data_IF_672313035008
#
_entry.id   IF_672313035008
#
_cell.length_a   1.000
_cell.length_b   1.000
_cell.length_c   1.000
_cell.angle_alpha   90.00
_cell.angle_beta   90.00
_cell.angle_gamma   90.00
#
_symmetry.space_group_name_H-M   'P 1'
#
loop_
_entity.id
_entity.type
_entity.pdbx_description
1 polymer ?
#
# COMPACT_ATOMS: atom_id res chain seq x y z
N UNK A 1 5.89 -9.17 -5.14
CA UNK A 1 6.21 -9.77 -6.63
C UNK A 1 5.13 -9.61 -7.94
N UNK A 2 5.15 -9.01 -8.78
CA UNK A 2 4.02 -9.12 -10.04
C UNK A 2 3.60 -10.39 -10.27
N UNK A 3 2.49 -10.99 -10.54
CA UNK A 3 1.61 -12.20 -11.48
C UNK A 3 2.17 -11.71 -12.39
N UNK A 4 1.75 -10.43 -13.47
CA UNK A 4 1.83 -10.14 -14.97
C UNK A 4 3.66 -10.22 -15.12
N UNK A 5 4.60 -9.82 -14.16
CA UNK A 5 5.86 -10.03 -14.39
C UNK A 5 6.17 -11.36 -14.42
N UNK A 6 6.25 -12.18 -13.73
CA UNK A 6 6.02 -13.62 -13.69
C UNK A 6 6.01 -14.29 -14.83
N UNK A 7 4.55 -14.12 -14.80
CA UNK A 7 4.24 -14.65 -16.36
C UNK A 7 4.86 -14.69 -17.84
N UNK A 8 4.97 -13.32 -17.67
CA UNK A 8 6.27 -12.46 -19.14
C UNK A 8 7.24 -12.51 -19.18
N UNK A 9 8.03 -13.40 -17.89
CA UNK A 9 9.53 -13.67 -17.11
C UNK A 9 9.99 -11.88 -17.36
N UNK A 10 9.63 -11.24 -16.93
CA UNK A 10 10.78 -10.08 -16.89
C UNK A 10 10.15 -9.11 -15.88
N UNK A 11 11.73 -8.60 -14.94
CA UNK A 11 11.90 -7.61 -13.88
C UNK A 11 10.08 -7.10 -13.39
N UNK A 12 10.09 -7.00 -12.17
CA UNK A 12 9.07 -6.21 -11.64
C UNK A 12 9.36 -4.86 -11.53
N UNK A 13 8.00 -3.80 -12.18
CA UNK A 13 9.21 -2.38 -12.02
C UNK A 13 8.90 -1.49 -11.10
N UNK A 14 8.61 -2.41 -9.42
CA UNK A 14 8.56 -1.56 -8.67
C UNK A 14 9.56 -2.77 -7.80
N UNK A 15 9.62 -2.16 -6.17
CA UNK A 15 10.16 -2.54 -5.40
C UNK A 15 9.11 -2.63 -4.01
N UNK A 16 9.78 -3.83 -3.01
CA UNK A 16 8.79 -3.59 -1.98
C UNK A 16 9.50 -3.63 -0.38
N UNK A 17 9.41 -2.57 0.11
CA UNK A 17 10.38 -2.00 1.08
C UNK A 17 9.47 -2.36 2.55
N UNK A 18 9.78 -2.61 3.38
CA UNK A 18 9.68 -2.40 4.64
C UNK A 18 10.07 -0.76 5.23
N UNK A 19 8.79 -0.23 5.63
CA UNK A 19 8.89 1.09 6.13
C UNK A 19 8.94 0.99 7.53
N UNK A 20 8.30 0.06 8.56
CA UNK A 20 8.68 0.16 9.87
C UNK A 20 9.46 -1.83 9.88
N UNK A 21 10.22 -2.42 11.17
CA UNK A 21 10.38 -3.87 11.01
C UNK A 21 9.00 -4.76 11.12
N UNK A 22 9.34 -5.49 10.42
CA UNK A 22 8.61 -6.28 9.62
C UNK A 22 8.48 -7.89 9.89
N UNK A 23 8.09 -9.03 9.79
CA UNK A 23 8.25 -10.71 9.73
C UNK A 23 7.53 -10.70 8.13
N UNK A 24 8.44 -11.21 7.55
CA UNK A 24 7.90 -11.54 6.26
C UNK A 24 8.15 -13.06 5.73
N UNK A 25 6.80 -13.86 5.00
CA UNK A 25 7.30 -14.81 4.13
C UNK A 25 7.54 -14.95 3.13
N UNK A 26 8.41 -15.46 2.43
CA UNK A 26 8.75 -15.86 1.00
C UNK A 26 7.81 -17.35 0.21
N UNK A 27 7.57 -17.12 -0.87
CA UNK A 27 6.88 -17.95 -1.50
C UNK A 27 7.25 -17.91 -2.86
N UNK A 28 8.07 -19.03 -3.98
CA UNK A 28 8.27 -18.89 -5.29
C UNK A 28 6.68 -19.11 -5.92
N UNK A 29 6.85 -17.97 -6.63
CA UNK A 29 5.30 -17.47 -7.79
C UNK A 29 4.76 -18.67 -8.26
N UNK A 30 5.72 -19.81 -8.29
CA UNK A 30 5.26 -20.94 -9.55
C UNK A 30 4.83 -22.10 -8.06
N UNK A 31 5.41 -22.34 -6.92
CA UNK A 31 5.24 -22.72 -5.65
C UNK A 31 3.43 -22.55 -5.16
N UNK A 32 3.28 -21.33 -5.58
CA UNK A 32 1.52 -20.57 -5.18
C UNK A 32 1.04 -20.71 -5.96
N UNK A 33 1.32 -20.56 -7.56
CA UNK A 33 -0.31 -21.52 -8.30
C UNK A 33 0.31 -22.56 -8.67
N UNK A 34 0.99 -23.81 -8.48
CA UNK A 34 0.79 -25.26 -7.75
C UNK A 34 -0.08 -25.25 -6.51
N UNK A 35 0.45 -24.70 -5.46
CA UNK A 35 -0.85 -24.91 -4.60
C UNK A 35 -1.93 -24.56 -4.26
N UNK A 36 -1.84 -23.53 -5.25
CA UNK A 36 -3.61 -22.55 -5.83
C UNK A 36 -4.75 -23.52 -6.39
N UNK A 37 -3.75 -24.39 -7.45
CA UNK A 37 -4.77 -24.99 -8.57
C UNK A 37 -5.06 -26.74 -7.41
N UNK A 38 -3.94 -27.11 -6.93
CA UNK A 38 -4.34 -28.27 -5.92
C UNK A 38 -5.34 -27.77 -4.86
N UNK A 39 -5.33 -26.61 -4.41
CA UNK A 39 -6.75 -26.73 -3.09
C UNK A 39 -8.00 -25.41 -3.50
N UNK A 40 -8.68 -26.03 -4.58
CA UNK A 40 -9.34 -24.54 -5.20
C UNK A 40 -10.10 -24.07 -4.17
N UNK A 41 -10.31 -24.73 -2.73
CA UNK A 41 -11.51 -23.98 -1.58
C UNK A 41 -10.95 -23.07 -1.26
N UNK A 42 -9.38 -22.28 -1.29
CA UNK A 42 -8.58 -21.13 -0.96
C UNK A 42 -9.19 -20.04 -2.04
N UNK A 43 -9.19 -20.55 -3.52
CA UNK A 43 -9.56 -19.64 -4.51
C UNK A 43 -10.04 -18.21 -4.08
N UNK A 44 -11.48 -18.34 -3.50
CA UNK A 44 -12.25 -17.25 -3.66
C UNK A 44 -11.95 -16.77 -2.86
N UNK A 45 -11.08 -16.83 -1.36
CA UNK A 45 -10.95 -16.10 -0.45
C UNK A 45 -9.19 -15.09 -0.51
N UNK A 46 -9.22 -15.91 -1.67
CA UNK A 46 -7.67 -15.20 -2.02
C UNK A 46 -7.76 -14.18 -3.41
N UNK A 47 -9.12 -14.66 -3.90
CA UNK A 47 -9.42 -13.31 -5.01
C UNK A 47 -10.00 -12.03 -4.37
N UNK A 48 -11.20 -12.28 -3.04
CA UNK A 48 -11.76 -11.28 -2.20
C UNK A 48 -10.51 -11.09 -2.21
N UNK A 49 -9.22 -10.61 -1.41
CA UNK A 49 -8.52 -10.30 -0.43
C UNK A 49 -7.33 -9.36 -1.98
N UNK A 50 -7.55 -9.85 -3.18
CA UNK A 50 -7.13 -9.25 -4.54
C UNK A 50 -7.82 -8.06 -4.86
N UNK A 51 -9.00 -8.80 -4.90
CA UNK A 51 -10.06 -7.27 -5.11
C UNK A 51 -10.34 -6.17 -4.12
N UNK A 52 -10.44 -6.65 -2.75
CA UNK A 52 -10.10 -5.63 -1.83
C UNK A 52 -8.74 -4.80 -1.39
N UNK A 53 -7.51 -5.21 -1.99
CA UNK A 53 -6.15 -4.59 -2.19
C UNK A 53 -6.59 -3.67 -3.45
N UNK A 54 -6.90 -4.19 -4.68
CA UNK A 54 -7.03 -3.09 -5.59
C UNK A 54 -8.30 -1.83 -5.16
N UNK A 55 -9.16 -2.35 -4.65
CA UNK A 55 -10.08 -1.07 -3.87
C UNK A 55 -9.60 -0.04 -3.50
N UNK A 56 -8.36 -0.77 -2.50
CA UNK A 56 -7.68 0.32 -1.58
C UNK A 56 -6.70 1.39 -2.41
N UNK A 57 -6.16 0.29 -3.40
CA UNK A 57 -4.80 1.58 -4.49
C UNK A 57 -5.84 2.18 -5.22
N UNK A 58 -6.78 2.13 -5.70
CA UNK A 58 -8.17 2.62 -6.51
C UNK A 58 -8.60 3.88 -5.66
N UNK A 59 -8.85 3.63 -4.33
CA UNK A 59 -9.26 4.76 -3.55
C UNK A 59 -8.07 5.51 -3.08
N UNK A 60 -7.22 5.24 -3.14
CA UNK A 60 -5.49 5.53 -2.45
C UNK A 60 -5.38 6.73 -3.72
N UNK A 61 -5.86 6.26 -5.19
CA UNK A 61 -5.28 7.03 -6.59
C UNK A 61 -6.16 7.67 -6.49
N UNK A 62 -7.40 8.07 -6.34
CA UNK A 62 -8.50 8.86 -6.34
C UNK A 62 -8.31 10.14 -5.10
N UNK A 63 -7.70 9.97 -4.11
CA UNK A 63 -7.56 10.80 -3.04
C UNK A 63 -6.44 11.34 -3.40
N UNK A 64 -5.10 10.78 -4.32
CA UNK A 64 -4.31 11.71 -4.58
C UNK A 64 -4.71 12.61 -5.48
N UNK A 65 -5.83 12.52 -6.11
CA UNK A 65 -6.47 13.15 -7.42
C UNK A 65 -7.15 14.64 -6.97
N UNK A 66 -8.27 14.02 -5.84
CA UNK A 66 -9.17 14.83 -5.66
C UNK A 66 -8.96 16.05 -4.47
N UNK A 67 -8.20 15.41 -3.54
CA UNK A 67 -8.06 15.78 -2.17
C UNK A 67 -7.09 17.07 -2.54
N UNK A 68 -6.97 18.11 -1.63
CA UNK A 68 -6.11 19.05 -1.15
C UNK A 68 -4.73 18.23 -0.32
N UNK A 69 -4.08 19.06 -0.11
CA UNK A 69 -2.95 18.17 1.23
C UNK A 69 -3.14 18.15 2.40
N UNK A 70 -4.12 19.21 2.80
CA UNK A 70 -4.97 19.02 4.38
C UNK A 70 -5.67 17.80 4.29
N UNK A 71 -6.57 17.74 2.99
CA UNK A 71 -7.75 16.17 2.35
C UNK A 71 -6.61 15.40 2.85
N UNK A 72 -5.70 15.02 2.04
CA UNK A 72 -5.06 14.14 1.81
C UNK A 72 -4.89 13.28 3.31
N UNK A 73 -4.06 13.86 4.13
CA UNK A 73 -3.58 14.41 5.56
C UNK A 73 -4.23 13.61 7.05
N UNK A 74 -5.45 14.30 6.46
CA UNK A 74 -6.52 14.06 7.42
C UNK A 74 -7.39 12.94 7.11
N UNK A 75 -7.89 12.22 5.79
CA UNK A 75 -8.01 11.29 5.53
C UNK A 75 -6.97 10.16 5.66
N UNK A 76 -6.09 10.02 5.48
CA UNK A 76 -5.07 9.32 5.84
C UNK A 76 -4.96 8.84 7.56
N UNK A 77 -5.00 9.77 8.73
CA UNK A 77 -4.96 9.76 9.87
C UNK A 77 -5.99 9.45 10.41
N UNK A 78 -7.49 9.56 9.53
CA UNK A 78 -9.07 8.99 10.26
C UNK A 78 -8.74 7.67 9.97
N UNK A 79 -8.25 6.71 8.82
CA UNK A 79 -8.16 5.49 7.67
C UNK A 79 -7.09 4.98 9.02
N UNK A 80 -6.05 5.23 9.45
CA UNK A 80 -4.71 4.54 9.55
C UNK A 80 -4.50 5.34 11.16
N UNK A 81 -5.40 5.57 12.25
CA UNK A 81 -4.79 6.08 13.49
C UNK A 81 -3.83 5.61 13.94
N UNK A 82 -3.84 3.60 13.74
CA UNK A 82 -2.29 3.24 14.92
C UNK A 82 -1.00 3.04 13.92
N UNK A 83 -1.27 3.57 12.71
CA UNK A 83 0.07 3.64 11.65
C UNK A 83 0.55 5.00 12.46
N UNK A 84 0.12 6.31 12.10
CA UNK A 84 0.05 7.35 12.23
C UNK A 84 1.49 8.14 12.86
N UNK A 85 1.66 7.25 14.10
CA UNK A 85 2.58 7.51 14.77
C UNK A 85 4.14 6.73 14.52
N UNK A 86 3.86 5.54 14.00
CA UNK A 86 4.70 4.26 13.69
C UNK A 86 5.80 4.69 12.47
N UNK A 87 4.78 5.41 11.35
CA UNK A 87 5.36 5.58 10.08
C UNK A 87 6.33 6.79 10.09
N UNK A 88 7.67 6.57 9.53
CA UNK A 88 8.67 8.17 9.24
C UNK A 88 7.96 9.06 8.76
N UNK A 89 8.11 10.00 8.83
CA UNK A 89 7.79 11.19 8.01
C UNK A 89 7.40 11.16 7.14
N UNK A 90 8.75 11.65 6.51
CA UNK A 90 9.28 10.96 5.21
C UNK A 90 8.71 10.11 4.11
N UNK A 91 8.18 8.95 5.04
CA UNK A 91 7.66 7.87 3.96
C UNK A 91 6.39 8.48 4.21
N UNK A 92 5.52 9.12 5.10
CA UNK A 92 4.09 9.25 5.15
C UNK A 92 4.10 10.00 3.89
N UNK A 93 4.85 11.13 3.78
CA UNK A 93 5.08 12.70 2.86
C UNK A 93 4.68 11.95 1.50
N UNK A 94 5.65 11.09 1.23
CA UNK A 94 6.47 10.07 0.23
C UNK A 94 4.71 9.88 -0.41
N UNK A 95 3.97 8.97 0.80
CA UNK A 95 2.39 7.93 0.39
C UNK A 95 1.26 8.87 0.19
N UNK A 96 1.86 10.33 1.00
CA UNK A 96 0.50 11.06 0.54
C UNK A 96 0.79 12.35 -1.01
N UNK A 97 1.80 11.86 -1.22
CA UNK A 97 2.28 13.04 -2.77
C UNK A 97 2.58 14.29 -2.31
N UNK A 98 3.03 15.03 -0.98
CA UNK A 98 3.60 15.88 0.00
C UNK A 98 5.37 15.78 0.07
N UNK A 99 5.66 17.10 0.15
CA UNK A 99 7.18 17.08 0.66
C UNK A 99 7.01 17.04 1.76
N UNK A 100 7.86 16.53 2.60
CA UNK A 100 7.81 16.23 3.91
C UNK A 100 7.91 18.08 4.61
N UNK A 101 8.67 18.83 4.41
CA UNK A 101 8.31 20.34 4.97
C UNK A 101 7.22 20.92 4.83
N UNK A 102 5.81 20.10 3.46
CA UNK A 102 4.81 20.51 3.56
C UNK A 102 3.51 19.57 4.94
N UNK A 103 4.21 18.25 4.90
CA UNK A 103 3.61 17.96 6.15
C UNK A 103 3.89 18.21 7.99
N UNK A 104 5.27 18.94 7.97
CA UNK A 104 5.71 19.69 9.07
C UNK A 104 4.68 20.64 9.21
N UNK A 105 4.61 21.38 8.16
CA UNK A 105 3.72 23.01 8.24
C UNK A 105 2.70 22.44 8.75
N UNK A 106 2.16 22.05 7.91
CA UNK A 106 0.64 21.68 8.27
C UNK A 106 0.38 21.27 9.75
N UNK A 107 1.41 20.63 9.98
CA UNK A 107 0.85 19.97 11.69
C UNK A 107 1.57 20.67 12.51
N UNK A 108 2.34 22.14 12.18
CA UNK A 108 2.42 22.94 13.14
C UNK A 108 1.30 24.08 12.85
N UNK A 109 0.69 24.34 11.75
CA UNK A 109 -0.53 24.82 11.62
C UNK A 109 -2.12 24.38 12.54
N UNK A 110 -1.64 23.45 12.67
CA UNK A 110 -3.12 22.60 13.42
C UNK A 110 -4.15 22.77 12.37
N UNK A 111 -3.74 22.41 11.19
CA UNK A 111 -4.83 21.78 10.01
C UNK A 111 -4.67 20.14 9.66
N UNK A 112 -4.11 19.59 11.07
CA UNK A 112 -4.28 17.90 10.87
C UNK A 112 -4.28 17.97 12.61
#
# INVERSE_FOLDING_TARGET
TSYAAWRLNTPTPYSIVCVTKARVARLPMQQWVEFMDAHPRFKPSFEYEVMRLMSDVMAHTITLHLLDAPGRVRRFFRKNAELADRIPKKELASYLNLAAETLSRLKQQGKI
#
